data_IF_043730679082
#
_entry.id   IF_043730679082
#
_cell.length_a   1.000
_cell.length_b   1.000
_cell.length_c   1.000
_cell.angle_alpha   90.00
_cell.angle_beta   90.00
_cell.angle_gamma   90.00
#
_symmetry.space_group_name_H-M   'P 1'
#
loop_
_entity.id
_entity.type
_entity.pdbx_description
1 polymer ?
#
# COMPACT_ATOMS: atom_id res chain seq x y z
N UNK A 1 20.85 1.20 -9.19
CA UNK A 1 20.81 2.04 -8.53
C UNK A 1 19.44 3.42 -9.26
N UNK A 2 18.59 3.04 -9.19
CA UNK A 2 17.15 3.50 -9.73
C UNK A 2 16.73 4.48 -9.04
N UNK A 3 16.62 5.94 -8.90
CA UNK A 3 16.30 6.86 -7.98
C UNK A 3 14.68 6.72 -8.24
N UNK A 4 13.81 6.09 -7.48
CA UNK A 4 12.64 6.54 -7.45
C UNK A 4 12.61 7.97 -7.33
N UNK A 5 11.73 8.36 -7.85
CA UNK A 5 11.14 9.66 -7.86
C UNK A 5 9.72 9.81 -6.99
N UNK A 6 10.33 10.67 -6.01
CA UNK A 6 9.50 10.89 -4.64
C UNK A 6 8.24 11.41 -5.49
N UNK A 7 6.61 10.94 -5.01
CA UNK A 7 5.43 11.91 -5.32
C UNK A 7 4.87 12.40 -4.32
N UNK A 8 4.77 12.99 -4.28
CA UNK A 8 3.83 14.25 -3.26
C UNK A 8 2.24 14.05 -3.30
N UNK A 9 1.33 14.05 -1.99
CA UNK A 9 0.11 14.19 -2.13
C UNK A 9 -0.61 16.11 -1.83
N UNK A 10 -0.78 16.54 -2.70
CA UNK A 10 -1.57 17.52 -2.47
C UNK A 10 -0.27 19.03 -2.29
N UNK A 11 -0.97 19.92 -3.74
CA UNK A 11 -0.07 21.16 -3.79
C UNK A 11 -1.38 22.10 -3.99
N UNK A 12 -1.08 23.57 -3.10
CA UNK A 12 -2.70 24.25 -2.65
C UNK A 12 -2.38 25.08 -4.40
N UNK A 13 -3.17 24.97 -5.32
CA UNK A 13 -2.92 25.92 -6.51
C UNK A 13 -3.59 25.38 -8.09
N UNK A 14 -3.47 23.95 -7.88
CA UNK A 14 -4.23 23.11 -9.12
C UNK A 14 -5.54 22.27 -7.88
N UNK A 15 -6.37 21.92 -8.40
CA UNK A 15 -7.48 21.24 -8.18
C UNK A 15 -6.42 19.34 -8.61
N UNK A 16 -5.63 19.38 -9.00
CA UNK A 16 -4.79 18.32 -9.25
C UNK A 16 -4.16 16.99 -7.69
N UNK A 17 -5.34 16.71 -7.05
CA UNK A 17 -5.16 15.43 -6.55
C UNK A 17 -4.58 14.47 -7.01
N UNK A 18 -3.18 13.60 -6.53
CA UNK A 18 -3.10 12.14 -6.94
C UNK A 18 -3.93 11.29 -6.76
N UNK A 19 -4.32 10.46 -7.68
CA UNK A 19 -5.32 10.05 -7.23
C UNK A 19 -4.57 8.44 -6.70
N UNK A 20 -3.68 8.13 -7.60
CA UNK A 20 -3.08 6.84 -7.06
C UNK A 20 -1.74 7.06 -7.49
N UNK A 21 -0.66 5.51 -6.89
CA UNK A 21 0.87 5.35 -7.36
C UNK A 21 0.74 4.12 -6.78
N UNK A 22 1.24 3.56 -7.91
CA UNK A 22 1.74 2.14 -8.22
C UNK A 22 2.84 1.54 -8.43
N UNK A 23 3.57 0.35 -7.47
CA UNK A 23 4.76 0.09 -7.65
C UNK A 23 4.70 -1.24 -7.92
N UNK A 24 5.11 -1.81 -8.77
CA UNK A 24 5.36 -3.26 -8.83
C UNK A 24 7.10 -4.21 -8.87
N UNK A 25 6.77 -4.87 -8.12
CA UNK A 25 8.25 -5.29 -7.66
C UNK A 25 8.39 -7.02 -7.42
N UNK A 26 9.46 -7.49 -7.36
CA UNK A 26 10.03 -8.66 -7.18
C UNK A 26 10.33 -8.92 -5.13
N UNK A 27 9.31 -9.43 -4.53
CA UNK A 27 9.36 -9.48 -2.91
C UNK A 27 10.01 -10.77 -2.91
N UNK A 28 10.96 -10.56 -1.60
CA UNK A 28 11.79 -11.83 -1.63
C UNK A 28 11.88 -11.87 0.19
N UNK A 29 12.94 -12.90 0.32
CA UNK A 29 12.58 -13.12 1.90
C UNK A 29 14.18 -12.07 3.07
N UNK A 30 13.70 -12.17 4.22
CA UNK A 30 13.98 -11.32 5.26
C UNK A 30 13.96 -9.55 4.67
N UNK A 31 14.79 -9.22 4.82
CA UNK A 31 14.83 -7.61 4.54
C UNK A 31 14.75 -6.92 3.30
N UNK A 32 14.69 -8.39 2.40
CA UNK A 32 14.39 -7.69 1.23
C UNK A 32 13.13 -7.78 0.39
N UNK A 33 12.27 -6.84 0.76
CA UNK A 33 10.89 -6.59 1.00
C UNK A 33 10.83 -5.50 -0.51
N UNK A 34 9.33 -5.31 -0.60
CA UNK A 34 8.94 -4.52 -1.77
C UNK A 34 8.63 -3.44 -0.77
N UNK A 35 8.74 -1.93 -0.82
CA UNK A 35 8.43 -0.91 -0.30
C UNK A 35 7.43 -0.09 -1.41
N UNK A 36 6.92 0.60 -0.46
CA UNK A 36 5.53 1.75 -1.15
C UNK A 36 5.41 3.19 -0.14
N UNK A 37 6.35 3.67 -0.36
CA UNK A 37 6.65 4.56 -0.18
C UNK A 37 5.47 6.07 -0.34
N UNK A 38 5.09 6.88 0.46
CA UNK A 38 3.88 7.51 0.34
C UNK A 38 4.35 8.99 1.42
N UNK A 39 4.34 10.49 0.73
CA UNK A 39 4.55 11.75 1.46
C UNK A 39 3.21 12.20 1.46
N UNK A 40 2.20 12.35 2.24
CA UNK A 40 1.29 13.66 2.43
C UNK A 40 1.81 15.04 2.78
N UNK A 41 1.61 15.90 2.11
CA UNK A 41 1.61 17.38 2.03
C UNK A 41 0.54 18.33 2.34
N UNK A 42 0.41 19.36 2.44
CA UNK A 42 -0.97 20.13 3.23
C UNK A 42 -0.93 19.94 4.44
N UNK A 43 -2.25 20.49 4.83
CA UNK A 43 -2.34 20.51 6.76
C UNK A 43 -3.69 19.90 7.08
N UNK A 44 -4.41 19.11 6.35
CA UNK A 44 -5.37 17.96 6.55
C UNK A 44 -4.74 17.02 6.62
N UNK A 45 -5.75 16.01 7.71
CA UNK A 45 -5.38 14.65 7.68
C UNK A 45 -6.38 13.92 6.52
N UNK A 46 -5.56 13.14 5.54
CA UNK A 46 -6.03 12.48 4.28
C UNK A 46 -6.98 10.75 4.41
N UNK A 47 -7.54 10.47 4.11
CA UNK A 47 -7.97 9.09 4.29
C UNK A 47 -7.50 8.30 3.41
N UNK A 48 -6.59 7.09 2.91
CA UNK A 48 -6.02 6.55 2.13
C UNK A 48 -6.69 4.97 2.05
N UNK A 49 -6.77 4.33 0.92
CA UNK A 49 -6.57 3.15 1.05
C UNK A 49 -4.92 2.69 0.39
N UNK A 50 -4.00 1.76 1.11
CA UNK A 50 -2.66 0.90 0.52
C UNK A 50 -3.31 -0.44 0.01
N UNK A 51 -2.83 -0.84 -1.12
CA UNK A 51 -3.18 -2.35 -1.40
C UNK A 51 -2.02 -3.01 -1.92
N UNK A 52 -1.66 -4.24 -1.24
CA UNK A 52 -1.02 -5.18 -2.12
C UNK A 52 -1.27 -6.36 -2.70
N UNK A 53 -1.21 -6.33 -4.15
CA UNK A 53 -1.86 -7.30 -4.91
C UNK A 53 -0.74 -8.32 -4.90
N UNK A 54 -1.10 -9.80 -5.16
CA UNK A 54 -0.47 -10.59 -5.61
C UNK A 54 -1.35 -11.79 -6.72
N UNK A 55 -1.92 -12.74 -6.07
CA UNK A 55 -2.92 -13.69 -7.30
C UNK A 55 -3.25 -13.22 -8.47
N UNK A 56 -4.31 -11.72 -7.67
CA UNK A 56 -4.79 -11.32 -8.68
C UNK A 56 -3.91 -10.45 -10.09
N UNK A 57 -2.60 -10.79 -10.48
CA UNK A 57 -1.49 -9.98 -11.11
C UNK A 57 -1.70 -10.58 -12.45
N UNK A 58 -1.98 -10.39 -13.87
CA UNK A 58 -1.53 -10.95 -14.94
C UNK A 58 -0.51 -10.95 -15.16
N UNK A 59 0.41 -12.30 -14.47
CA UNK A 59 1.97 -12.80 -14.37
C UNK A 59 2.59 -13.89 -14.01
N UNK A 60 3.26 -14.37 -14.60
CA UNK A 60 4.24 -15.59 -13.54
C UNK A 60 4.97 -15.32 -12.82
N UNK A 61 5.12 -15.65 -11.86
CA UNK A 61 5.20 -15.88 -10.50
C UNK A 61 5.14 -15.11 -9.65
N UNK A 62 3.86 -14.98 -9.15
CA UNK A 62 3.06 -13.90 -8.46
C UNK A 62 3.34 -14.50 -6.95
N UNK A 63 3.51 -13.41 -6.24
CA UNK A 63 3.43 -13.66 -4.47
C UNK A 63 2.09 -14.05 -4.27
N UNK A 64 2.26 -15.69 -3.67
CA UNK A 64 0.82 -16.25 -3.64
C UNK A 64 -0.44 -15.45 -2.33
N UNK A 65 0.69 -15.07 -1.53
CA UNK A 65 -0.23 -14.49 -0.09
C UNK A 65 0.78 -13.41 0.42
N UNK A 66 0.39 -11.97 -0.54
CA UNK A 66 0.94 -10.50 -0.08
C UNK A 66 0.58 -10.58 1.58
N UNK A 67 1.75 -10.07 2.68
CA UNK A 67 1.34 -9.31 3.55
C UNK A 67 1.74 -7.80 3.33
N UNK A 68 0.63 -6.84 4.07
CA UNK A 68 1.16 -5.23 4.13
C UNK A 68 1.24 -4.84 5.48
N UNK A 69 2.42 -3.60 5.50
CA UNK A 69 1.96 -3.36 6.88
C UNK A 69 2.28 -1.56 6.91
N UNK A 70 1.65 -0.88 7.42
CA UNK A 70 1.87 0.36 7.54
C UNK A 70 2.61 1.61 8.44
N UNK A 71 3.51 1.86 7.89
CA UNK A 71 4.55 2.22 9.05
C UNK A 71 4.70 3.81 9.31
N UNK A 72 4.31 4.39 10.31
CA UNK A 72 4.75 5.91 10.63
C UNK A 72 6.58 6.60 9.90
N UNK A 73 6.63 7.68 10.11
CA UNK A 73 8.36 8.10 9.49
C UNK A 73 9.13 7.93 10.76
N UNK A 74 9.00 7.35 11.74
CA UNK A 74 9.69 6.86 12.76
C UNK A 74 9.98 5.22 12.53
N UNK A 75 8.98 4.53 11.73
CA UNK A 75 9.22 3.04 11.79
C UNK A 75 8.15 2.50 12.66
N UNK A 76 7.33 3.16 13.61
CA UNK A 76 6.64 2.25 14.46
C UNK A 76 5.24 1.98 13.40
N UNK A 77 4.97 0.68 13.45
CA UNK A 77 3.72 0.01 13.39
C UNK A 77 2.55 0.94 13.30
N UNK A 78 1.50 0.97 12.72
CA UNK A 78 0.37 1.94 12.46
C UNK A 78 -0.87 1.04 12.14
N UNK A 79 -0.57 0.09 11.25
CA UNK A 79 -1.15 -0.88 10.57
C UNK A 79 -0.46 -2.09 9.94
N UNK A 80 -1.15 -3.62 9.87
CA UNK A 80 -1.10 -4.44 9.47
C UNK A 80 -1.96 -5.56 8.85
N UNK A 81 -1.99 -6.30 7.35
CA UNK A 81 -3.11 -6.43 7.25
C UNK A 81 -2.11 -8.22 6.43
N UNK A 82 -2.97 -9.00 6.13
CA UNK A 82 -2.63 -10.21 5.51
C UNK A 82 -3.80 -10.44 4.38
N UNK A 83 -4.84 -10.59 5.15
CA UNK A 83 -5.96 -10.89 4.09
C UNK A 83 -7.09 -9.48 4.42
N UNK A 84 -7.64 -9.09 3.30
CA UNK A 84 -8.35 -8.07 3.31
C UNK A 84 -9.76 -7.98 4.07
N UNK A 85 -10.31 -9.54 4.27
CA UNK A 85 -11.30 -9.57 4.76
C UNK A 85 -11.35 -9.66 6.15
N UNK A 86 -10.23 -10.21 6.79
CA UNK A 86 -9.96 -10.08 8.42
C UNK A 86 -10.69 -9.33 9.28
N UNK A 87 -9.85 -7.76 8.96
CA UNK A 87 -10.22 -6.83 10.07
C UNK A 87 -11.03 -5.37 9.19
N UNK A 88 -10.72 -5.30 8.14
CA UNK A 88 -11.34 -4.05 7.96
C UNK A 88 -12.19 -4.14 6.65
N UNK A 89 -12.80 -5.50 6.55
CA UNK A 89 -14.15 -5.99 5.06
C UNK A 89 -14.73 -5.06 4.74
N UNK A 90 -15.78 -4.45 5.88
CA UNK A 90 -16.94 -3.58 5.65
C UNK A 90 -16.37 -2.03 5.18
N UNK A 91 -14.93 -1.66 5.53
CA UNK A 91 -14.41 0.00 5.38
C UNK A 91 -13.54 -0.71 4.16
N UNK A 92 -13.25 -1.38 3.58
CA UNK A 92 -12.17 -1.45 2.38
C UNK A 92 -13.30 -1.91 1.11
N UNK A 93 -14.55 -2.73 1.31
CA UNK A 93 -15.66 -2.49 0.65
C UNK A 93 -16.44 -1.33 -0.06
N UNK A 94 -16.68 -0.36 1.70
CA UNK A 94 -17.20 1.34 1.33
C UNK A 94 -16.20 1.85 0.19
N UNK A 95 -14.94 1.89 0.35
CA UNK A 95 -13.98 2.34 -1.06
C UNK A 95 -14.47 1.90 -2.00
N UNK A 96 -15.04 0.82 -2.62
CA UNK A 96 -15.44 0.36 -3.64
C UNK A 96 -14.34 0.13 -4.58
N UNK A 97 -12.66 -0.31 -3.54
CA UNK A 97 -11.54 -0.54 -3.90
C UNK A 97 -11.05 -2.03 -3.30
N UNK A 98 -11.99 -3.06 -3.32
CA UNK A 98 -11.74 -4.45 -2.52
C UNK A 98 -10.29 -5.03 -3.61
N UNK A 99 -9.65 -5.20 -2.56
CA UNK A 99 -8.66 -6.46 -3.44
C UNK A 99 -9.66 -7.27 -4.41
N UNK A 100 -9.14 -8.10 -5.47
CA UNK A 100 -10.11 -8.75 -5.96
C UNK A 100 -9.84 -10.08 -5.85
N UNK A 101 -8.49 -10.61 -4.75
CA UNK A 101 -8.85 -12.04 -4.30
C UNK A 101 -8.41 -11.85 -3.01
N UNK A 102 -9.50 -13.04 -1.79
CA UNK A 102 -9.06 -13.06 -0.59
C UNK A 102 -7.69 -12.69 -0.02
N UNK A 103 -6.82 -13.25 -0.43
CA UNK A 103 -5.69 -13.39 0.31
C UNK A 103 -4.78 -12.20 -0.45
N UNK A 104 -4.98 -11.36 -0.38
CA UNK A 104 -4.69 -9.82 -0.39
C UNK A 104 -4.87 -8.84 0.51
N UNK A 105 -4.04 -8.05 0.54
CA UNK A 105 -4.19 -7.40 1.94
C UNK A 105 -4.23 -5.79 1.21
N UNK A 106 -4.97 -5.22 2.14
CA UNK A 106 -5.42 -4.06 1.99
C UNK A 106 -5.62 -3.57 3.63
N UNK A 107 -5.54 -2.04 3.95
CA UNK A 107 -5.27 -0.80 4.83
C UNK A 107 -6.21 -0.01 4.93
N UNK A 108 -7.03 0.22 5.56
CA UNK A 108 -7.61 1.89 5.45
C UNK A 108 -7.18 2.68 6.30
N UNK A 109 -6.93 4.09 5.99
CA UNK A 109 -6.34 4.84 7.18
C UNK A 109 -6.31 6.59 7.01
N UNK A 110 -6.96 6.87 8.09
CA UNK A 110 -6.47 8.40 7.77
C UNK A 110 -5.45 8.68 8.06
N UNK A 111 -4.86 9.19 7.75
CA UNK A 111 -3.63 10.13 8.15
C UNK A 111 -3.22 11.93 7.87
N UNK A 112 -2.07 12.14 8.69
CA UNK A 112 -1.66 13.31 8.72
C UNK A 112 -1.02 13.22 7.59
N UNK A 113 -0.80 14.87 7.61
CA UNK A 113 0.77 14.95 6.62
C UNK A 113 2.38 14.75 7.40
N UNK A 114 2.38 13.81 6.59
CA UNK A 114 3.58 12.78 7.45
C UNK A 114 4.46 12.17 6.13
N UNK A 115 5.68 11.56 6.36
CA UNK A 115 6.25 10.08 5.86
C UNK A 115 5.46 8.91 6.35
N UNK A 116 5.25 8.33 5.01
CA UNK A 116 4.63 6.36 5.45
C UNK A 116 5.43 5.39 4.81
N UNK A 117 5.94 4.50 5.07
CA UNK A 117 6.04 3.34 4.60
C UNK A 117 5.00 2.21 4.23
N UNK A 118 4.61 1.84 3.69
CA UNK A 118 3.94 0.67 2.84
C UNK A 118 5.19 -0.42 2.63
N UNK A 119 4.92 -1.43 3.42
CA UNK A 119 5.87 -2.35 3.73
C UNK A 119 5.03 -4.19 2.96
N UNK A 120 5.67 -4.64 1.81
CA UNK A 120 4.80 -5.73 1.40
C UNK A 120 5.93 -6.89 1.54
N UNK A 121 5.32 -8.07 1.98
CA UNK A 121 6.35 -8.92 2.47
C UNK A 121 5.25 -10.16 1.96
N UNK A 122 6.11 -12.02 1.62
CA UNK A 122 5.31 -12.72 1.47
C UNK A 122 4.57 -13.51 3.00
N UNK A 123 3.85 -13.93 3.10
CA UNK A 123 3.19 -14.99 4.55
C UNK A 123 4.25 -15.81 4.68
N UNK A 124 4.96 -16.31 5.67
CA UNK A 124 5.45 -17.31 5.71
C UNK A 124 6.89 -17.48 4.69
N UNK A 125 7.41 -16.42 4.60
CA UNK A 125 9.09 -16.56 4.01
C UNK A 125 8.57 -16.95 2.46
N UNK A 126 8.15 -16.40 1.77
CA UNK A 126 7.33 -16.55 0.63
C UNK A 126 7.73 -15.43 -0.24
N UNK A 127 8.13 -15.62 -1.62
CA UNK A 127 8.62 -14.99 -2.93
C UNK A 127 8.03 -14.43 -4.12
N UNK A 128 7.60 -13.34 -4.81
CA UNK A 128 7.48 -13.49 -5.67
C UNK A 128 6.81 -11.90 -6.58
N UNK A 129 6.48 -11.92 -7.30
CA UNK A 129 5.81 -10.52 -8.18
C UNK A 129 4.45 -10.34 -7.42
N UNK A 130 4.89 -8.85 -6.39
CA UNK A 130 3.68 -7.98 -5.78
C UNK A 130 3.59 -6.82 -6.69
N UNK A 131 2.39 -6.04 -5.94
CA UNK A 131 2.09 -4.87 -7.00
C UNK A 131 1.89 -4.31 -5.21
N UNK A 132 2.66 -3.10 -5.13
CA UNK A 132 1.89 -1.95 -3.44
C UNK A 132 1.52 -0.97 -4.93
N UNK A 133 0.43 -0.30 -3.85
CA UNK A 133 -0.89 0.48 -4.39
C UNK A 133 -1.16 1.51 -3.38
N UNK A 134 -1.84 2.75 -3.36
CA UNK A 134 -1.80 3.53 -2.46
C UNK A 134 -2.76 4.50 -3.40
N UNK A 135 -4.06 5.07 -2.81
CA UNK A 135 -4.79 5.93 -3.22
C UNK A 135 -5.67 6.61 -2.13
N UNK A 136 -5.68 7.89 -2.20
CA UNK A 136 -6.46 9.37 -1.65
C UNK A 136 -7.98 8.48 -1.92
N UNK A 137 -8.31 8.74 -0.92
CA UNK A 137 -10.25 8.49 -0.62
C UNK A 137 -10.80 10.00 -0.42
N UNK A 138 -12.09 9.98 -1.07
CA UNK A 138 -12.97 11.23 -1.12
C UNK A 138 -13.74 10.67 0.51
#
# INVERSE_FOLDING_TARGET
MAAGRLFAFGEAGSDSKLANISSRGFVQTGDNVLIGGLILTGTEPLRVIVRALGPSLPVAGVLANPTLELRDRNGALLAANDDWRSAQENEIVATMLPPPHERESAIVQTLTPANYTAIVRGFGETSGVALVEAYALE
#
